data_IF_881079527037
#
_entry.id   IF_881079527037
#
_cell.length_a   1.000
_cell.length_b   1.000
_cell.length_c   1.000
_cell.angle_alpha   90.00
_cell.angle_beta   90.00
_cell.angle_gamma   90.00
#
_symmetry.space_group_name_H-M   'P 1'
#
loop_
_entity.id
_entity.type
_entity.pdbx_description
1 polymer ?
#
# COMPACT_ATOMS: atom_id res chain seq x y z
N UNK A 1 24.38 11.09 -3.30
CA UNK A 1 23.82 9.51 -4.02
C UNK A 1 23.03 10.28 -5.03
N UNK A 2 22.72 9.04 -6.14
CA UNK A 2 21.64 9.43 -7.35
C UNK A 2 20.28 8.76 -6.42
N UNK A 3 19.23 10.09 -6.43
CA UNK A 3 17.91 9.63 -6.19
C UNK A 3 17.55 8.02 -7.12
N UNK A 4 17.17 7.80 -6.21
CA UNK A 4 16.07 5.92 -6.31
C UNK A 4 14.92 6.35 -6.73
N UNK A 5 13.81 5.66 -7.57
CA UNK A 5 12.87 5.67 -7.46
C UNK A 5 12.00 3.74 -8.13
N UNK A 6 11.34 3.59 -7.86
CA UNK A 6 10.67 1.82 -7.87
C UNK A 6 9.30 1.93 -7.73
N UNK A 7 8.45 1.02 -8.42
CA UNK A 7 7.19 -0.16 -7.62
C UNK A 7 7.21 -0.77 -6.61
N UNK A 8 6.46 -0.72 -5.72
CA UNK A 8 6.24 -1.87 -4.88
C UNK A 8 5.17 -2.16 -4.80
N UNK A 9 4.60 -3.54 -4.65
CA UNK A 9 3.39 -4.22 -4.69
C UNK A 9 3.30 -5.19 -3.45
N UNK A 10 1.93 -4.27 -2.84
CA UNK A 10 1.75 -4.90 -1.74
C UNK A 10 0.42 -6.65 -1.72
N UNK A 11 0.79 -7.62 -1.83
CA UNK A 11 0.36 -8.64 -1.91
C UNK A 11 -0.27 -9.51 -0.76
N UNK A 12 -1.49 -10.18 -1.05
CA UNK A 12 -1.37 -11.06 0.22
C UNK A 12 -2.99 -11.53 0.67
N UNK A 13 -3.17 -12.68 1.35
CA UNK A 13 -4.57 -12.70 1.45
C UNK A 13 -5.53 -11.84 2.25
N UNK A 14 -6.83 -11.24 1.95
CA UNK A 14 -8.01 -10.74 2.83
C UNK A 14 -7.19 -10.60 4.46
N UNK A 15 -7.72 -9.17 4.59
CA UNK A 15 -7.29 -9.00 5.88
C UNK A 15 -6.15 -9.32 6.87
N UNK A 16 -5.20 -9.49 6.14
CA UNK A 16 -3.66 -9.47 6.52
C UNK A 16 -3.02 -8.91 6.68
N UNK A 17 -3.62 -7.04 6.61
CA UNK A 17 -3.08 -5.60 7.08
C UNK A 17 -2.62 -4.82 5.94
N UNK A 18 -2.44 -5.26 5.01
CA UNK A 18 -1.81 -4.98 3.70
C UNK A 18 -2.57 -3.44 3.77
N UNK A 19 -3.47 -2.38 3.51
CA UNK A 19 -3.54 -1.85 4.27
C UNK A 19 -3.41 -0.24 5.00
N UNK A 20 -3.12 -1.58 6.41
CA UNK A 20 -2.31 -0.89 7.60
C UNK A 20 -1.11 -0.54 7.40
N UNK A 21 -0.27 -1.73 6.43
CA UNK A 21 0.99 -1.43 6.48
C UNK A 21 1.34 -0.27 5.46
N UNK A 22 0.55 -0.31 4.31
CA UNK A 22 0.50 1.10 3.82
C UNK A 22 0.13 2.52 4.55
N UNK A 23 -0.39 2.44 4.82
CA UNK A 23 -0.79 3.23 5.73
C UNK A 23 0.06 4.23 6.61
N UNK A 24 1.09 2.80 7.70
CA UNK A 24 1.67 2.99 8.37
C UNK A 24 3.16 3.40 7.01
N UNK A 25 3.63 3.40 6.45
CA UNK A 25 4.82 3.70 5.45
C UNK A 25 4.63 4.87 5.07
N UNK A 26 3.18 5.29 4.75
CA UNK A 26 2.83 6.75 4.39
C UNK A 26 2.78 7.70 5.45
N UNK A 27 2.39 7.45 7.02
CA UNK A 27 2.32 7.82 8.01
C UNK A 27 0.96 8.88 7.98
N UNK A 28 0.45 8.76 7.04
CA UNK A 28 -1.00 8.79 6.67
C UNK A 28 -2.04 8.03 6.33
N UNK A 29 -3.51 8.55 6.45
CA UNK A 29 -4.61 7.51 6.76
C UNK A 29 -5.11 6.97 5.23
N UNK A 30 -4.39 6.99 3.99
CA UNK A 30 -5.05 6.38 2.65
C UNK A 30 -5.68 5.60 2.41
N UNK A 31 -5.98 4.12 2.83
CA UNK A 31 -6.47 3.33 2.89
C UNK A 31 -7.83 2.80 3.85
N UNK A 32 -8.88 2.98 3.82
CA UNK A 32 -9.87 2.48 4.46
C UNK A 32 -9.42 1.53 4.89
N UNK A 33 -9.48 0.69 6.53
CA UNK A 33 -9.22 -0.08 7.37
C UNK A 33 -10.73 -0.42 7.87
N UNK A 34 -10.80 -1.65 7.84
CA UNK A 34 -12.12 -2.29 8.58
C UNK A 34 -11.96 -3.91 8.75
N UNK A 35 -12.35 -4.75 9.25
CA UNK A 35 -12.37 -6.19 9.97
C UNK A 35 -13.32 -6.82 8.15
N UNK A 36 -14.01 -5.76 8.08
CA UNK A 36 -14.69 -7.00 6.87
C UNK A 36 -14.04 -7.01 5.73
N UNK A 37 -13.85 -8.53 5.03
CA UNK A 37 -13.47 -8.56 3.86
C UNK A 37 -13.67 -7.61 2.71
N UNK A 38 -13.00 -7.60 1.56
CA UNK A 38 -13.14 -6.83 0.46
C UNK A 38 -13.15 -5.41 0.43
N UNK A 39 -12.57 -5.19 1.75
CA UNK A 39 -12.40 -3.15 1.94
C UNK A 39 -11.67 -3.34 0.84
N UNK A 40 -10.39 -3.51 0.43
CA UNK A 40 -9.86 -2.55 -0.90
C UNK A 40 -10.67 -2.79 -2.11
N UNK A 41 -11.41 -2.42 -3.01
CA UNK A 41 -12.30 -2.76 -4.04
C UNK A 41 -11.70 -2.69 -5.10
N UNK A 42 -10.77 -1.62 -5.36
CA UNK A 42 -9.61 -0.82 -6.54
C UNK A 42 -8.31 -0.63 -5.85
N UNK A 43 -7.57 -0.73 -6.90
CA UNK A 43 -6.04 -0.58 -6.49
C UNK A 43 -5.94 0.64 -5.97
N UNK A 44 -4.69 1.08 -4.97
CA UNK A 44 -4.78 2.11 -4.04
C UNK A 44 -3.42 2.84 -4.60
N UNK A 45 -3.03 3.58 -5.01
CA UNK A 45 -1.71 3.75 -5.53
C UNK A 45 -1.23 4.91 -3.78
N UNK A 46 0.14 4.68 -3.72
CA UNK A 46 0.53 5.34 -2.14
C UNK A 46 1.64 6.00 -3.36
N UNK A 47 2.38 7.03 -2.87
CA UNK A 47 3.28 7.66 -2.91
C UNK A 47 4.37 8.49 -2.01
N UNK A 48 5.23 7.48 -1.50
CA UNK A 48 6.25 7.78 -0.46
C UNK A 48 7.36 9.18 -1.23
N UNK A 49 7.54 9.86 -0.85
CA UNK A 49 8.36 11.00 -1.67
C UNK A 49 9.67 11.03 -0.15
N UNK A 50 11.05 10.78 -0.84
CA UNK A 50 12.14 11.23 0.36
C UNK A 50 13.16 11.49 0.07
N UNK A 51 14.31 12.57 0.45
CA UNK A 51 15.36 12.98 -0.20
C UNK A 51 16.23 12.56 -1.15
N UNK A 52 16.48 11.14 -0.73
CA UNK A 52 16.80 10.38 -1.30
C UNK A 52 15.96 9.35 -2.21
N UNK A 53 15.06 9.03 -2.19
CA UNK A 53 14.64 8.09 -2.73
C UNK A 53 13.00 8.27 -2.81
N UNK A 54 12.14 7.65 -4.32
CA UNK A 54 10.65 7.83 -4.05
C UNK A 54 10.11 6.21 -4.34
N UNK A 55 9.31 5.82 -3.82
CA UNK A 55 8.22 4.63 -3.92
C UNK A 55 6.77 4.67 -4.35
N UNK A 56 6.65 4.19 -5.33
CA UNK A 56 4.70 4.16 -5.96
C UNK A 56 4.72 2.80 -5.16
N UNK A 57 3.92 2.70 -4.13
CA UNK A 57 3.23 1.48 -3.31
C UNK A 57 2.06 0.94 -4.28
N UNK A 58 1.59 -0.10 -4.62
CA UNK A 58 0.16 -0.47 -5.06
C UNK A 58 -0.08 -1.41 -4.04
N UNK A 59 -1.16 -1.05 -2.62
CA UNK A 59 -2.35 -1.52 -2.14
C UNK A 59 -3.52 -2.52 -2.97
N UNK A 60 -3.42 -3.29 -3.12
CA UNK A 60 -4.23 -4.45 -3.99
C UNK A 60 -4.86 -4.84 -3.04
N UNK A 61 -6.25 -5.38 -3.71
CA UNK A 61 -7.31 -6.32 -3.71
C UNK A 61 -6.91 -7.71 -2.53
N UNK A 62 -7.08 -8.25 -1.94
CA UNK A 62 -6.95 -9.47 -1.26
C UNK A 62 -7.40 -10.45 -2.49
N UNK A 63 -6.26 -11.22 -2.60
CA UNK A 63 -6.05 -12.55 -3.70
C UNK A 63 -6.86 -13.47 -2.11
N UNK A 64 -8.55 -14.04 -3.66
CA UNK A 64 -9.41 -14.90 -2.77
C UNK A 64 -8.78 -15.67 -4.09
N UNK A 65 -8.96 -17.00 -3.89
CA UNK A 65 -9.02 -18.19 -4.50
C UNK A 65 -10.26 -18.71 -4.89
#
# INVERSE_FOLDING_TARGET
MEHKAGFVNIIGNPNVGKSSLTNALIGQKLSIITSKAQTTRHRILAILNHEDYQLVISDTPGIIK
#
